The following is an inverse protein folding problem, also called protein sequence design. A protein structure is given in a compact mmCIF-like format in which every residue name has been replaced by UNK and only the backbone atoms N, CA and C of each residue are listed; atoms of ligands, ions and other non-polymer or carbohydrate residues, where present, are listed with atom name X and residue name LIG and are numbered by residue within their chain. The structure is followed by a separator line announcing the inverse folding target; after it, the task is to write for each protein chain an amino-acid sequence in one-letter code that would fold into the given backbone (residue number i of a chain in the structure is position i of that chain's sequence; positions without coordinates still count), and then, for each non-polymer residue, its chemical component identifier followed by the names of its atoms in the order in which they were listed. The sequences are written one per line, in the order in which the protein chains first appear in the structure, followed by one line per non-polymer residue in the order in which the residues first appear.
data_IF_960465003414
#
_entry.id   IF_960465003414
#
_cell.length_a   1.000
_cell.length_b   1.000
_cell.length_c   1.000
_cell.angle_alpha   90.00
_cell.angle_beta   90.00
_cell.angle_gamma   90.00
#
_symmetry.space_group_name_H-M   'P 1'
#
loop_
_entity.id
_entity.type
_entity.pdbx_description
1 polymer ?
#
# COMPACT_ATOMS: atom_id res chain seq x y z
N UNK A 1 -12.10 -8.67 28.28
CA UNK A 1 -11.89 -9.80 26.89
C UNK A 1 -10.97 -9.44 26.05
N UNK A 2 -10.59 -10.51 25.80
CA UNK A 2 -8.55 -10.50 24.71
C UNK A 2 -9.16 -10.89 23.90
N UNK A 3 -9.32 -9.79 23.23
CA UNK A 3 -9.28 -9.76 21.66
C UNK A 3 -7.89 -9.62 20.72
N UNK A 4 -8.15 -10.01 20.38
CA UNK A 4 -6.70 -10.29 18.86
C UNK A 4 -5.70 -11.20 19.61
N UNK A 5 -5.71 -12.24 20.04
CA UNK A 5 -4.45 -13.34 20.13
C UNK A 5 -4.42 -13.93 18.96
N UNK A 6 -3.44 -14.43 18.26
CA UNK A 6 -3.04 -15.68 17.45
C UNK A 6 -3.40 -16.73 17.87
N UNK A 7 -4.04 -17.56 17.19
CA UNK A 7 -4.70 -19.12 17.52
C UNK A 7 -3.94 -20.14 16.51
N UNK A 8 -3.95 -21.47 17.29
CA UNK A 8 -3.30 -22.53 16.17
C UNK A 8 -4.46 -22.83 15.03
N UNK A 9 -3.71 -23.46 14.10
CA UNK A 9 -5.06 -24.21 13.17
C UNK A 9 -6.52 -24.40 13.33
N UNK A 10 -6.02 -25.57 14.87
CA UNK A 10 -7.14 -26.82 15.46
C UNK A 10 -7.97 -25.69 16.31
N UNK A 11 -7.03 -24.73 17.12
CA UNK A 11 -8.28 -24.09 18.04
C UNK A 11 -9.07 -22.78 17.41
N UNK A 12 -8.51 -22.31 15.74
CA UNK A 12 -9.16 -21.35 15.06
C UNK A 12 -10.26 -22.15 14.82
N UNK A 13 -10.59 -23.35 14.07
CA UNK A 13 -11.84 -24.14 13.55
C UNK A 13 -12.61 -24.58 15.05
N UNK A 14 -11.80 -24.98 16.23
CA UNK A 14 -12.94 -25.12 16.89
C UNK A 14 -13.74 -23.93 17.71
N UNK A 15 -13.00 -22.95 17.51
CA UNK A 15 -13.68 -21.67 18.67
C UNK A 15 -14.41 -21.19 17.32
N UNK A 16 -14.05 -20.88 16.23
CA UNK A 16 -15.06 -20.19 15.30
C UNK A 16 -16.38 -21.15 15.10
N UNK A 17 -16.27 -22.51 15.23
CA UNK A 17 -17.47 -23.52 15.22
C UNK A 17 -18.18 -23.29 16.75
N UNK A 18 -17.67 -23.50 17.18
CA UNK A 18 -18.47 -23.04 18.66
C UNK A 18 -19.26 -21.53 18.73
N UNK A 19 -18.45 -20.74 18.29
CA UNK A 19 -18.95 -19.10 18.05
C UNK A 19 -20.31 -19.16 17.40
N UNK A 20 -20.62 -19.74 16.45
CA UNK A 20 -21.41 -19.72 15.41
C UNK A 20 -22.32 -20.96 15.39
N UNK A 21 -22.10 -22.16 16.68
CA UNK A 21 -23.35 -22.70 16.98
C UNK A 21 -23.05 -23.88 15.91
N UNK A 22 -21.61 -24.31 15.50
CA UNK A 22 -21.58 -25.26 14.76
C UNK A 22 -23.12 -25.47 13.50
N UNK A 23 -23.16 -24.54 13.23
CA UNK A 23 -24.08 -23.97 11.83
C UNK A 23 -23.13 -22.81 10.68
N UNK A 24 -23.46 -23.03 9.70
CA UNK A 24 -23.33 -21.57 8.65
C UNK A 24 -24.19 -20.53 9.14
N UNK A 25 -23.51 -19.42 9.12
CA UNK A 25 -24.16 -18.39 9.50
C UNK A 25 -25.01 -17.92 8.81
N UNK A 26 -25.06 -18.20 7.28
CA UNK A 26 -26.25 -17.40 6.80
C UNK A 26 -27.41 -18.90 6.26
N UNK A 27 -27.64 -19.83 6.49
CA UNK A 27 -28.46 -20.91 6.45
C UNK A 27 -28.78 -21.83 7.40
N UNK A 28 -28.14 -22.14 8.52
CA UNK A 28 -27.89 -22.88 9.71
C UNK A 28 -27.50 -24.33 9.13
N UNK A 29 -27.08 -24.35 8.45
CA UNK A 29 -26.49 -25.90 7.70
C UNK A 29 -25.47 -26.43 8.85
N UNK A 30 -25.39 -28.06 9.12
CA UNK A 30 -24.81 -28.15 10.52
C UNK A 30 -23.42 -28.67 9.45
N UNK A 31 -23.05 -29.26 8.43
CA UNK A 31 -22.18 -29.41 7.95
C UNK A 31 -21.23 -28.07 7.53
N UNK A 32 -20.22 -28.05 8.08
CA UNK A 32 -19.36 -26.46 7.97
C UNK A 32 -18.26 -26.30 8.12
N UNK A 33 -17.06 -25.81 7.27
CA UNK A 33 -15.67 -25.23 6.93
C UNK A 33 -15.36 -23.84 7.98
N UNK A 34 -13.76 -24.06 8.72
CA UNK A 34 -14.25 -22.82 8.99
C UNK A 34 -13.23 -21.58 7.68
N UNK A 35 -13.97 -20.67 7.61
CA UNK A 35 -13.34 -20.04 6.38
C UNK A 35 -13.44 -18.70 7.21
N UNK A 36 -11.77 -18.16 6.24
CA UNK A 36 -10.93 -17.14 6.34
C UNK A 36 -11.37 -15.82 5.60
N UNK A 37 -12.51 -14.90 6.58
CA UNK A 37 -13.08 -13.63 5.92
C UNK A 37 -11.96 -12.61 5.10
N UNK A 38 -10.95 -12.53 5.67
CA UNK A 38 -9.72 -12.07 4.58
C UNK A 38 -8.68 -13.11 4.66
N UNK A 39 -8.12 -13.43 3.27
CA UNK A 39 -7.34 -14.75 2.98
C UNK A 39 -5.86 -14.61 3.75
N UNK A 40 -5.56 -15.94 4.16
CA UNK A 40 -4.47 -15.83 5.31
C UNK A 40 -3.20 -15.57 4.50
N UNK A 41 -3.12 -16.03 3.60
CA UNK A 41 -1.70 -15.66 2.59
C UNK A 41 -1.58 -14.08 2.68
N UNK A 42 -2.50 -13.21 2.91
CA UNK A 42 -2.00 -11.49 3.31
C UNK A 42 -1.56 -11.63 4.49
N UNK A 43 -1.64 -12.42 5.48
CA UNK A 43 -1.05 -12.55 6.83
C UNK A 43 0.50 -12.97 7.30
N UNK A 44 1.10 -11.91 7.79
CA UNK A 44 2.66 -12.71 7.98
C UNK A 44 2.21 -14.26 9.13
N UNK A 45 1.37 -14.09 9.59
CA UNK A 45 1.46 -15.51 10.52
C UNK A 45 0.19 -15.96 10.21
N UNK A 46 -0.47 -15.88 9.08
CA UNK A 46 -1.17 -17.07 8.45
C UNK A 46 -2.82 -17.02 9.60
N UNK A 47 -3.07 -15.28 9.85
CA UNK A 47 -4.12 -15.11 10.27
C UNK A 47 -5.36 -15.83 10.60
N UNK A 48 -4.50 -16.93 11.62
CA UNK A 48 -5.61 -17.26 12.45
C UNK A 48 -6.00 -16.78 13.47
N UNK A 49 -6.75 -15.57 13.13
CA UNK A 49 -7.64 -14.52 14.21
C UNK A 49 -9.24 -15.33 14.65
N UNK A 50 -9.89 -15.13 15.93
CA UNK A 50 -11.06 -15.47 16.12
C UNK A 50 -11.70 -14.46 15.11
N UNK A 51 -11.77 -13.22 14.75
CA UNK A 51 -12.13 -12.26 14.42
C UNK A 51 -11.93 -12.13 12.95
N UNK A 52 -11.56 -13.50 12.39
CA UNK A 52 -11.23 -13.41 11.09
C UNK A 52 -11.58 -14.76 10.30
N UNK A 53 -12.50 -15.40 11.38
CA UNK A 53 -12.78 -16.67 10.85
C UNK A 53 -14.26 -16.77 11.02
N UNK A 54 -15.17 -17.47 9.82
CA UNK A 54 -17.20 -17.41 9.55
C UNK A 54 -16.62 -19.38 9.67
N UNK A 55 -17.82 -19.60 10.11
CA UNK A 55 -18.44 -20.98 9.88
C UNK A 55 -19.50 -21.13 9.04
N UNK A 56 -19.56 -21.62 7.58
CA UNK A 56 -19.82 -21.43 6.35
C UNK A 56 -20.39 -22.99 5.96
N UNK A 57 -21.09 -23.74 5.05
CA UNK A 57 -21.33 -24.59 4.62
C UNK A 57 -20.19 -24.43 2.79
N UNK A 58 -20.47 -25.48 2.15
CA UNK A 58 -19.61 -25.25 1.31
C UNK A 58 -19.94 -24.59 0.13
N UNK A 59 -21.79 -24.13 -0.09
CA UNK A 59 -22.35 -23.29 -0.67
C UNK A 59 -21.59 -21.80 -0.45
N UNK A 60 -21.53 -21.15 0.60
CA UNK A 60 -21.45 -20.13 0.92
C UNK A 60 -20.32 -19.89 1.63
N UNK A 61 -19.25 -21.08 1.35
CA UNK A 61 -18.06 -20.96 2.08
C UNK A 61 -17.37 -20.52 0.02
N UNK A 62 -18.14 -20.97 -1.19
CA UNK A 62 -17.65 -20.67 -2.65
C UNK A 62 -18.13 -19.12 -2.79
N UNK A 63 -18.81 -18.85 -2.24
CA UNK A 63 -19.39 -17.33 -2.58
C UNK A 63 -18.82 -16.65 -1.83
N UNK A 64 -18.15 -17.23 -0.57
CA UNK A 64 -17.48 -15.95 -0.22
C UNK A 64 -15.84 -15.77 -0.30
N UNK A 65 -15.49 -16.75 -1.23
CA UNK A 65 -14.23 -17.25 -2.37
C UNK A 65 -14.44 -16.17 -3.34
N UNK A 66 -15.60 -16.50 -3.91
CA UNK A 66 -16.09 -15.66 -5.46
C UNK A 66 -16.70 -14.08 -4.90
N UNK A 67 -16.53 -13.70 -3.69
CA UNK A 67 -16.70 -12.54 -3.24
C UNK A 67 -18.12 -12.06 -3.51
N UNK A 68 -19.18 -12.84 -3.86
CA UNK A 68 -20.47 -12.71 -3.93
C UNK A 68 -21.10 -12.30 -2.97
N UNK A 69 -20.66 -12.84 -1.60
CA UNK A 69 -21.02 -12.60 -0.46
C UNK A 69 -19.55 -11.42 0.06
N UNK A 70 -20.22 -10.33 0.65
CA UNK A 70 -18.87 -9.56 1.23
C UNK A 70 -18.39 -9.65 2.34
N UNK A 71 -16.99 -9.29 2.63
CA UNK A 71 -16.21 -9.36 4.07
C UNK A 71 -17.29 -9.01 5.15
N UNK A 72 -17.92 -7.79 4.87
CA UNK A 72 -18.74 -7.06 5.49
C UNK A 72 -19.82 -7.89 5.90
N UNK A 73 -20.53 -8.50 5.17
CA UNK A 73 -22.06 -9.56 5.36
C UNK A 73 -21.73 -10.68 6.24
N UNK A 74 -20.02 -11.09 6.10
CA UNK A 74 -19.86 -12.26 6.60
C UNK A 74 -19.13 -11.92 8.50
N UNK A 75 -18.94 -10.68 8.52
CA UNK A 75 -18.97 -9.79 9.70
C UNK A 75 -20.06 -9.56 10.40
N UNK A 76 -21.27 -9.01 9.77
CA UNK A 76 -22.84 -9.05 10.27
C UNK A 76 -23.09 -9.79 10.99
N UNK A 77 -22.94 -11.23 10.06
CA UNK A 77 -23.94 -12.74 10.14
C UNK A 77 -22.76 -13.32 11.16
N UNK A 78 -21.44 -13.37 11.67
CA UNK A 78 -21.04 -13.55 12.48
C UNK A 78 -21.42 -12.62 14.29
N UNK A 79 -21.61 -11.69 13.94
CA UNK A 79 -21.89 -10.36 15.04
C UNK A 79 -20.62 -9.88 15.35
N UNK A 80 -19.52 -9.49 14.56
CA UNK A 80 -17.94 -9.46 14.54
C UNK A 80 -17.93 -8.09 14.28
N UNK A 81 -18.02 -7.38 15.68
CA UNK A 81 -18.12 -5.88 15.37
C UNK A 81 -16.06 -5.59 15.28
N UNK A 82 -15.63 -6.16 15.81
CA UNK A 82 -13.74 -5.82 15.50
C UNK A 82 -13.73 -5.85 14.05
N UNK A 83 -13.05 -5.23 13.33
CA UNK A 83 -12.66 -5.51 12.20
C UNK A 83 -11.08 -5.47 12.61
N UNK A 84 -10.14 -7.05 11.78
CA UNK A 84 -9.02 -6.87 11.91
C UNK A 84 -8.73 -7.35 10.48
N UNK A 85 -7.49 -6.77 9.56
CA UNK A 85 -6.68 -6.89 8.46
C UNK A 85 -5.23 -7.16 8.48
N UNK A 86 -5.14 -7.82 7.25
CA UNK A 86 -3.71 -8.13 7.55
C UNK A 86 -2.86 -6.54 7.98
N UNK A 87 -1.79 -6.65 8.77
CA UNK A 87 -0.92 -5.51 9.28
C UNK A 87 -0.57 -4.40 8.06
N UNK A 88 -0.12 -5.07 6.83
CA UNK A 88 0.10 -4.02 5.70
C UNK A 88 -1.05 -3.46 5.19
N UNK A 89 -2.48 -3.86 5.34
CA UNK A 89 -3.53 -3.31 5.09
C UNK A 89 -4.13 -1.78 6.38
N UNK A 90 -5.00 -1.16 5.53
CA UNK A 90 -5.73 -0.29 6.52
C UNK A 90 -7.10 -0.73 6.77
N UNK A 91 -7.19 -0.74 7.92
CA UNK A 91 -8.75 -0.77 8.69
C UNK A 91 -10.06 -0.10 8.55
N UNK A 92 -9.83 1.14 8.06
CA UNK A 92 -10.96 1.81 7.72
C UNK A 92 -10.91 2.11 5.96
N UNK A 93 -10.46 1.02 5.38
CA UNK A 93 -10.41 0.80 4.06
C UNK A 93 -11.09 -0.73 3.67
N UNK A 94 -12.47 -0.32 3.41
CA UNK A 94 -13.34 -1.82 2.45
C UNK A 94 -12.09 -2.38 2.13
N UNK A 95 -11.75 -4.13 2.10
CA UNK A 95 -11.54 -5.18 0.94
C UNK A 95 -12.65 -5.91 1.13
N UNK A 96 -12.52 -6.81 -0.30
CA UNK A 96 -12.36 -8.00 -0.48
C UNK A 96 -12.12 -8.98 -0.14
N UNK A 97 -12.60 -10.28 0.32
CA UNK A 97 -11.51 -11.48 0.77
C UNK A 97 -10.28 -11.71 0.11
N UNK A 98 -9.99 -11.54 -0.86
CA UNK A 98 -8.37 -11.37 -1.63
C UNK A 98 -7.94 -10.15 -0.71
N UNK A 99 -8.01 -8.80 -0.28
CA UNK A 99 -7.50 -7.94 0.06
C UNK A 99 -7.66 -6.62 -1.18
N UNK A 100 -8.45 -7.15 -1.90
CA UNK A 100 -8.42 -5.91 -2.91
C UNK A 100 -9.20 -4.43 -2.51
N UNK A 101 -8.93 -3.40 -2.63
CA UNK A 101 -10.15 -2.41 -1.90
C UNK A 101 -10.90 -2.15 -2.57
N UNK A 102 -11.90 -1.73 -1.74
CA UNK A 102 -13.58 -1.76 -2.40
C UNK A 102 -14.03 -0.19 -2.33
N UNK A 103 -13.79 0.58 -3.46
CA UNK A 103 -14.17 1.78 -3.14
C UNK A 103 -15.98 2.13 -2.85
N UNK A 104 -16.27 3.81 -3.19
CA UNK A 104 -17.43 3.49 -2.64
C UNK A 104 -18.54 3.57 -3.33
N UNK A 105 -18.06 3.21 -5.04
CA UNK A 105 -18.86 3.78 -6.29
C UNK A 105 -19.22 1.77 -6.22
N UNK A 106 -18.18 0.90 -5.71
CA UNK A 106 -18.43 -0.93 -5.95
C UNK A 106 -17.43 -1.20 -6.93
N UNK A 107 -16.16 -0.39 -7.15
CA UNK A 107 -15.08 -0.84 -8.38
C UNK A 107 -14.04 -1.24 -7.43
N UNK A 108 -13.30 -2.01 -7.72
CA UNK A 108 -12.31 -2.74 -6.76
C UNK A 108 -10.90 -1.94 -7.18
N UNK A 109 -9.96 -2.18 -6.78
CA UNK A 109 -8.73 -1.62 -6.64
C UNK A 109 -7.77 -3.34 -6.92
N UNK A 110 -6.72 -3.52 -7.47
CA UNK A 110 -6.20 -4.37 -7.56
C UNK A 110 -5.04 -4.72 -6.24
N UNK A 111 -5.29 -6.01 -5.52
CA UNK A 111 -4.53 -5.80 -4.71
C UNK A 111 -3.33 -7.01 -4.86
N UNK A 112 -2.65 -7.36 -3.74
CA UNK A 112 -1.38 -8.09 -3.69
C UNK A 112 -1.78 -9.30 -4.73
N UNK A 113 -3.20 -10.22 -4.46
CA UNK A 113 -3.25 -11.80 -4.87
C UNK A 113 -3.74 -11.23 -5.90
N UNK A 114 -3.66 -10.58 -6.65
CA UNK A 114 -4.79 -9.71 -7.57
C UNK A 114 -4.97 -11.26 -9.17
N UNK A 115 -3.40 -10.61 -9.24
CA UNK A 115 -2.88 -11.55 -10.53
C UNK A 115 -2.45 -13.34 -10.38
N UNK A 116 -2.05 -13.81 -8.99
CA UNK A 116 -2.69 -15.02 -8.42
C UNK A 116 -3.91 -15.93 -9.45
N UNK A 117 -3.53 -17.01 -10.47
CA UNK A 117 -4.18 -17.58 -11.22
C UNK A 117 -5.67 -18.42 -10.58
N UNK A 118 -5.30 -18.76 -9.19
CA UNK A 118 -6.21 -19.22 -8.58
C UNK A 118 -7.17 -18.55 -7.79
N UNK A 119 -6.81 -16.96 -7.55
CA UNK A 119 -7.69 -15.50 -7.17
C UNK A 119 -8.54 -15.36 -8.52
N UNK A 120 -7.87 -15.22 -9.68
CA UNK A 120 -8.73 -14.93 -10.88
C UNK A 120 -9.97 -15.52 -11.51
N UNK A 121 -9.61 -16.90 -11.15
CA UNK A 121 -10.42 -18.39 -11.30
C UNK A 121 -11.18 -18.16 -10.74
N UNK A 122 -11.27 -17.88 -9.46
CA UNK A 122 -12.29 -17.98 -8.25
C UNK A 122 -13.35 -16.70 -8.56
N UNK A 123 -12.76 -15.20 -8.55
CA UNK A 123 -13.27 -14.15 -9.01
C UNK A 123 -13.96 -14.26 -10.35
N UNK A 124 -13.59 -14.64 -11.58
CA UNK A 124 -14.03 -15.21 -12.56
C UNK A 124 -15.68 -15.92 -12.59
N UNK A 125 -15.30 -16.80 -11.32
CA UNK A 125 -16.54 -17.57 -11.77
C UNK A 125 -17.58 -16.76 -10.98
N UNK A 126 -17.33 -15.84 -9.62
CA UNK A 126 -18.17 -14.56 -9.18
C UNK A 126 -18.62 -13.74 -10.00
N UNK A 127 -18.17 -13.51 -11.35
CA UNK A 127 -18.36 -12.43 -11.78
C UNK A 127 -17.89 -11.35 -10.98
N UNK A 128 -17.00 -10.89 -10.59
CA UNK A 128 -16.37 -9.89 -9.95
C UNK A 128 -15.01 -9.02 -10.50
N UNK A 129 -14.30 -10.02 -11.58
CA UNK A 129 -13.76 -9.00 -12.66
C UNK A 129 -13.65 -7.75 -13.34
N UNK A 130 -14.95 -7.98 -13.82
CA UNK A 130 -15.52 -5.99 -14.77
C UNK A 130 -15.30 -5.36 -13.12
N UNK A 131 -15.36 -5.38 -12.02
CA UNK A 131 -15.62 -4.56 -11.13
C UNK A 131 -14.08 -3.97 -11.07
N UNK A 132 -13.19 -4.77 -11.33
CA UNK A 132 -11.92 -4.26 -11.31
C UNK A 132 -11.46 -2.91 -12.30
N UNK A 133 -10.88 -1.86 -11.52
CA UNK A 133 -10.37 -1.08 -12.10
C UNK A 133 -8.59 -1.27 -12.54
N UNK A 134 -7.96 -0.93 -13.29
CA UNK A 134 -6.59 -1.14 -13.32
C UNK A 134 -5.73 -0.01 -12.55
N UNK A 135 -6.47 0.31 -11.46
CA UNK A 135 -5.76 1.20 -10.63
C UNK A 135 -5.31 0.76 -9.77
N UNK A 136 -4.45 1.10 -8.60
CA UNK A 136 -3.35 0.80 -7.04
C UNK A 136 -2.84 1.52 -7.12
N UNK A 137 -2.99 1.71 -5.51
CA UNK A 137 -3.15 1.86 -4.62
C UNK A 137 -0.91 2.04 -4.65
N UNK A 138 -0.52 3.25 -4.04
CA UNK A 138 1.04 2.71 -3.60
C UNK A 138 1.17 1.80 -2.72
N UNK A 139 1.94 1.03 -2.07
CA UNK A 139 2.09 0.58 -1.02
C UNK A 139 2.63 1.29 0.03
N UNK A 140 2.06 0.85 1.18
CA UNK A 140 2.41 1.37 2.73
C UNK A 140 4.41 1.17 3.11
N UNK A 141 4.38 1.78 2.78
CA UNK A 141 6.27 1.70 3.25
C UNK A 141 6.66 1.62 4.96
N UNK A 142 7.39 0.55 4.90
CA UNK A 142 7.37 0.44 6.57
C UNK A 142 8.08 1.19 6.73
N UNK A 143 9.09 1.43 8.31
CA UNK A 143 9.74 2.33 8.70
C UNK A 143 11.16 1.34 8.68
N UNK A 144 12.33 1.52 8.81
CA UNK A 144 13.36 0.67 9.22
C UNK A 144 13.92 0.62 10.90
N UNK A 145 14.36 -0.33 11.34
CA UNK A 145 14.60 -1.00 12.37
C UNK A 145 14.78 0.19 13.32
N UNK A 146 15.79 1.32 12.50
CA UNK A 146 16.60 2.83 13.57
C UNK A 146 15.76 4.28 12.48
N UNK A 147 14.34 4.36 12.36
CA UNK A 147 13.54 5.16 12.00
C UNK A 147 13.35 5.44 13.17
N UNK A 148 13.28 7.16 13.54
CA UNK A 148 12.87 7.72 14.89
C UNK A 148 11.77 8.54 14.51
N UNK A 149 10.69 8.69 13.95
CA UNK A 149 9.70 8.79 13.45
C UNK A 149 8.54 7.56 13.66
N UNK A 150 9.02 6.62 14.45
CA UNK A 150 7.79 5.66 14.30
C UNK A 150 6.65 6.17 15.36
N UNK A 151 5.73 5.85 15.20
CA UNK A 151 4.13 6.06 15.92
C UNK A 151 3.32 4.90 16.14
N UNK A 152 2.15 4.70 16.98
CA UNK A 152 1.96 3.28 17.10
C UNK A 152 1.12 2.57 16.18
N UNK A 153 0.55 3.18 14.96
CA UNK A 153 -0.05 2.75 14.09
C UNK A 153 0.95 3.03 12.50
N UNK A 154 2.38 2.92 13.25
CA UNK A 154 3.34 2.57 11.91
C UNK A 154 3.98 1.61 11.67
N UNK A 155 4.12 0.95 10.70
CA UNK A 155 4.80 -0.53 10.90
C UNK A 155 6.31 -0.15 10.57
N UNK A 156 7.31 -1.12 10.86
CA UNK A 156 8.26 -1.24 11.11
C UNK A 156 9.05 -2.61 10.45
N UNK A 157 9.97 -2.46 9.53
CA UNK A 157 10.28 -4.01 9.32
C UNK A 157 10.79 -4.78 10.09
N UNK A 158 10.30 -5.98 10.00
CA UNK A 158 10.80 -7.21 11.14
C UNK A 158 12.62 -7.75 10.89
N UNK A 159 12.66 -7.43 9.25
CA UNK A 159 14.68 -7.77 9.05
C UNK A 159 14.73 -7.18 8.27
N UNK A 160 15.78 -6.82 8.03
CA UNK A 160 17.10 -5.95 7.06
C UNK A 160 17.76 -7.19 6.20
N UNK A 161 17.46 -8.08 6.53
CA UNK A 161 18.27 -9.55 5.85
C UNK A 161 18.19 -9.16 4.17
N UNK A 162 16.92 -9.05 3.63
CA UNK A 162 17.08 -8.90 2.47
C UNK A 162 17.19 -7.77 1.73
N UNK A 163 18.09 -6.99 2.09
CA UNK A 163 19.01 -5.94 1.68
C UNK A 163 20.35 -6.57 1.93
N UNK A 164 20.64 -7.39 2.58
CA UNK A 164 22.26 -8.04 2.85
C UNK A 164 22.91 -8.56 1.62
N UNK A 165 24.35 -7.73 0.83
CA UNK A 165 25.17 -8.05 -0.02
C UNK A 165 24.53 -7.90 -1.04
N UNK A 166 23.29 -7.35 -0.78
CA UNK A 166 22.55 -6.68 -2.63
C UNK A 166 22.65 -5.16 -2.47
N UNK A 167 22.97 -4.65 -3.80
CA UNK A 167 22.73 -3.43 -4.50
C UNK A 167 21.47 -2.78 -4.18
N UNK A 168 21.96 -1.50 -3.14
CA UNK A 168 20.52 -1.21 -2.79
C UNK A 168 20.61 0.81 -3.31
N UNK A 169 19.60 1.41 -3.38
CA UNK A 169 19.32 2.91 -3.66
C UNK A 169 18.38 3.27 -2.69
N UNK A 170 19.25 4.38 -1.93
CA UNK A 170 18.95 5.20 -0.90
C UNK A 170 18.36 6.77 -1.73
N UNK A 171 17.25 7.06 -1.47
CA UNK A 171 16.92 8.76 -2.17
C UNK A 171 16.45 9.15 -0.70
N UNK A 172 16.56 10.44 -0.85
CA UNK A 172 15.87 11.36 -0.15
C UNK A 172 14.49 11.00 -0.41
N UNK A 173 13.73 11.29 1.03
CA UNK A 173 12.15 11.20 1.45
C UNK A 173 11.40 12.60 1.16
N UNK A 174 10.83 12.76 -0.01
CA UNK A 174 10.32 14.43 -0.13
C UNK A 174 9.29 14.37 0.43
N UNK A 175 8.86 15.49 1.42
CA UNK A 175 7.41 15.70 2.01
C UNK A 175 6.33 16.32 1.16
N UNK A 176 5.97 15.76 0.09
CA UNK A 176 4.93 16.34 -0.58
C UNK A 176 3.41 15.35 -0.25
N UNK A 177 2.86 15.19 -1.60
CA UNK A 177 1.97 14.02 -2.00
C UNK A 177 1.94 13.39 -2.96
N UNK A 178 2.19 12.12 -2.60
CA UNK A 178 2.12 11.01 -3.53
C UNK A 178 1.08 10.36 -4.83
N UNK A 179 1.66 10.45 -5.65
CA UNK A 179 0.93 10.93 -6.83
C UNK A 179 1.13 9.65 -7.84
N UNK A 180 0.23 9.08 -8.72
CA UNK A 180 0.61 8.13 -9.57
C UNK A 180 -0.21 8.46 -10.73
N UNK A 181 0.67 8.31 -11.73
CA UNK A 181 -0.26 8.32 -13.55
C UNK A 181 0.09 7.03 -14.11
N UNK A 182 -0.61 7.38 -14.79
CA UNK A 182 -1.25 6.11 -15.84
C UNK A 182 -1.06 6.70 -16.87
N UNK A 183 -1.68 5.94 -17.97
CA UNK A 183 -1.80 6.50 -19.54
C UNK A 183 -3.18 6.94 -19.55
N UNK A 184 -4.07 7.01 -18.60
CA UNK A 184 -5.49 7.03 -18.81
C UNK A 184 -6.38 8.35 -17.72
N UNK A 185 -5.55 8.38 -16.55
CA UNK A 185 -5.39 8.67 -15.33
C UNK A 185 -4.26 8.93 -14.46
N UNK A 186 -4.85 10.54 -13.58
CA UNK A 186 -3.88 10.81 -12.44
C UNK A 186 -4.23 10.54 -11.31
N UNK A 187 -4.11 10.05 -10.35
CA UNK A 187 -4.33 10.18 -8.71
C UNK A 187 -3.19 10.32 -7.28
N UNK A 188 -3.85 10.82 -6.51
CA UNK A 188 -2.97 11.21 -5.20
C UNK A 188 -2.95 9.36 -4.63
N UNK A 189 -1.98 8.98 -3.76
CA UNK A 189 -2.40 7.45 -2.91
C UNK A 189 -4.45 7.62 -2.87
N UNK A 190 -4.76 8.23 -2.11
CA UNK A 190 -6.11 8.28 -2.35
C UNK A 190 -6.81 8.15 -3.32
N UNK A 191 -7.33 7.31 -4.17
CA UNK A 191 -8.21 7.63 -5.35
C UNK A 191 -9.16 8.03 -5.41
N UNK A 192 -10.08 8.45 -3.91
CA UNK A 192 -11.41 8.47 -4.47
C UNK A 192 -11.30 10.29 -3.86
N UNK A 193 -9.90 11.00 -4.22
CA UNK A 193 -9.50 12.59 -3.77
C UNK A 193 -10.21 13.55 -4.09
N UNK A 194 -10.88 14.17 -3.29
CA UNK A 194 -11.05 15.47 -3.89
C UNK A 194 -10.43 16.38 -4.81
N UNK A 195 -10.65 17.10 -5.67
CA UNK A 195 -10.08 18.05 -6.81
C UNK A 195 -9.35 19.00 -5.84
N UNK A 196 -8.03 19.56 -5.95
CA UNK A 196 -7.40 20.38 -5.40
C UNK A 196 -6.48 21.36 -6.21
N UNK A 197 -6.62 22.24 -5.92
CA UNK A 197 -5.66 23.42 -7.00
C UNK A 197 -3.95 23.07 -7.26
N UNK A 198 -3.35 22.38 -5.63
CA UNK A 198 -2.01 21.90 -5.66
C UNK A 198 -1.74 20.86 -6.55
N UNK A 199 -2.51 20.52 -7.03
CA UNK A 199 -2.39 19.24 -8.15
C UNK A 199 -2.76 19.98 -9.53
N UNK A 200 -2.95 20.83 -10.08
CA UNK A 200 -3.05 21.74 -11.42
C UNK A 200 -1.66 21.15 -12.39
N UNK A 201 -0.54 21.33 -11.32
CA UNK A 201 0.86 21.32 -12.49
C UNK A 201 0.92 20.35 -12.80
N UNK A 202 0.82 19.40 -11.55
CA UNK A 202 0.65 17.31 -11.67
C UNK A 202 0.00 17.01 -13.06
N UNK A 203 -0.85 17.73 -13.40
CA UNK A 203 -2.12 17.21 -14.06
C UNK A 203 -1.57 17.81 -15.54
N UNK A 204 -1.11 18.75 -15.60
CA UNK A 204 -0.58 19.55 -16.62
C UNK A 204 0.91 18.94 -17.09
N UNK A 205 1.44 18.61 -16.29
CA UNK A 205 2.60 17.93 -16.84
C UNK A 205 2.50 16.19 -17.35
N UNK A 206 1.14 15.90 -16.09
CA UNK A 206 1.10 14.29 -17.16
C UNK A 206 0.62 14.80 -17.89
N UNK A 207 -0.52 15.43 -18.61
CA UNK A 207 -0.84 15.82 -19.90
C UNK A 207 -0.17 15.45 -21.03
N UNK A 208 1.23 15.93 -20.35
CA UNK A 208 2.05 15.73 -21.74
C UNK A 208 2.86 14.45 -22.45
N UNK A 209 2.86 13.89 -21.40
CA UNK A 209 3.56 12.52 -21.11
C UNK A 209 2.35 11.60 -20.99
N UNK A 210 1.02 11.38 -20.94
CA UNK A 210 0.53 10.33 -20.51
C UNK A 210 0.34 9.51 -21.84
N UNK A 211 0.08 10.05 -22.77
CA UNK A 211 0.46 9.05 -24.54
C UNK A 211 1.36 8.12 -23.91
N UNK A 212 2.59 8.37 -23.88
CA UNK A 212 3.90 7.51 -23.82
C UNK A 212 3.77 6.58 -22.40
N UNK A 213 3.03 6.67 -21.97
CA UNK A 213 2.98 5.89 -20.98
C UNK A 213 2.14 4.63 -20.89
N UNK A 214 2.54 3.03 -20.94
CA UNK A 214 2.28 1.64 -21.46
C UNK A 214 1.30 1.53 -20.86
N UNK A 215 -0.05 0.93 -21.18
CA UNK A 215 -0.88 0.66 -20.97
C UNK A 215 -1.05 -0.07 -19.82
N UNK A 216 -2.06 -0.03 -18.64
CA UNK A 216 -1.68 -0.63 -17.60
C UNK A 216 -0.30 0.08 -16.72
N UNK A 217 0.64 0.22 -17.56
CA UNK A 217 1.73 0.90 -16.37
C UNK A 217 1.28 2.44 -15.16
N UNK A 218 1.81 1.81 -14.20
CA UNK A 218 2.37 3.36 -13.48
C UNK A 218 3.64 3.62 -13.71
N UNK A 219 3.85 5.42 -13.40
CA UNK A 219 4.42 5.51 -12.67
C UNK A 219 4.13 6.76 -11.49
N UNK A 220 5.23 5.97 -10.22
CA UNK A 220 4.83 7.13 -9.18
C UNK A 220 6.10 7.97 -8.71
N UNK A 221 5.47 9.80 -8.23
CA UNK A 221 6.64 10.44 -7.60
C UNK A 221 5.74 11.13 -6.71
N UNK A 222 6.28 12.27 -5.77
CA UNK A 222 6.06 13.10 -5.12
C UNK A 222 5.63 14.14 -5.90
N UNK A 223 4.35 14.41 -5.47
CA UNK A 223 4.05 16.08 -6.01
C UNK A 223 4.50 17.14 -4.98
N UNK A 224 5.20 18.09 -5.12
CA UNK A 224 5.76 19.19 -4.19
C UNK A 224 5.44 20.21 -4.75
N UNK A 225 4.19 20.81 -5.15
CA UNK A 225 3.65 21.66 -5.48
C UNK A 225 3.52 23.03 -4.45
N UNK A 226 2.43 22.11 -3.47
CA UNK A 226 2.24 22.68 -1.97
C UNK A 226 3.24 22.32 -0.85
N UNK A 227 3.71 23.19 -0.04
CA UNK A 227 4.77 23.21 1.18
C UNK A 227 3.29 22.16 1.69
N UNK A 228 3.80 21.22 2.25
CA UNK A 228 3.63 20.18 3.44
C UNK A 228 4.30 20.97 5.07
N UNK A 229 4.89 19.73 5.48
CA UNK A 229 5.46 20.56 6.78
C UNK A 229 7.20 21.11 6.18
N UNK A 230 7.42 20.85 5.27
CA UNK A 230 8.62 21.27 4.59
C UNK A 230 8.50 22.25 3.82
N UNK A 231 9.26 23.24 3.58
CA UNK A 231 9.34 24.17 2.70
C UNK A 231 10.34 24.22 1.52
N UNK A 232 10.29 23.81 0.50
CA UNK A 232 11.01 24.08 -0.44
C UNK A 232 11.42 25.08 -1.24
N UNK A 233 12.54 25.38 -1.65
CA UNK A 233 12.99 26.94 -2.51
C UNK A 233 13.68 26.53 -3.26
N UNK A 234 14.14 25.58 -3.61
CA UNK A 234 15.12 24.68 -4.50
C UNK A 234 14.79 23.69 -5.58
N UNK A 235 13.60 23.71 -5.84
CA UNK A 235 13.34 22.38 -6.13
C UNK A 235 13.89 22.20 -7.67
N UNK A 236 13.99 21.12 -8.38
CA UNK A 236 14.93 21.15 -9.81
C UNK A 236 13.27 20.53 -10.41
N UNK A 237 12.15 19.74 -9.83
CA UNK A 237 10.61 19.65 -10.49
C UNK A 237 9.90 19.74 -9.61
N UNK A 238 8.27 20.35 -9.42
CA UNK A 238 7.50 19.74 -8.37
C UNK A 238 6.82 18.26 -8.64
N UNK A 239 7.35 17.73 -9.80
CA UNK A 239 6.98 16.44 -9.53
C UNK A 239 8.41 15.48 -9.65
N UNK A 240 9.00 14.57 -8.90
CA UNK A 240 9.80 14.22 -8.33
C UNK A 240 9.77 12.08 -8.48
N UNK A 241 9.94 11.36 -9.68
CA UNK A 241 9.62 10.52 -10.23
C UNK A 241 10.85 9.44 -8.94
N UNK A 242 9.92 8.70 -8.03
CA UNK A 242 10.79 7.38 -7.63
C UNK A 242 10.66 5.89 -7.89
N UNK A 243 9.25 5.59 -8.83
CA UNK A 243 9.40 4.22 -9.37
C UNK A 243 8.40 4.04 -10.64
N UNK A 244 8.64 3.36 -11.18
CA UNK A 244 7.78 2.52 -12.37
C UNK A 244 7.24 1.19 -11.97
N UNK A 245 5.82 1.26 -12.46
CA UNK A 245 5.64 -0.33 -12.54
C UNK A 245 4.67 -0.96 -13.25
N UNK A 246 5.06 -2.03 -14.26
CA UNK A 246 4.31 -2.39 -15.41
C UNK A 246 2.79 -3.35 -14.99
N UNK A 247 2.39 -3.74 -16.44
CA UNK A 247 1.04 -4.36 -16.41
C UNK A 247 0.86 -5.44 -15.04
N UNK A 248 1.78 -5.87 -15.07
CA UNK A 248 1.87 -7.54 -14.17
C UNK A 248 2.28 -6.93 -12.03
N UNK A 249 2.03 -5.69 -11.93
CA UNK A 249 2.11 -4.71 -10.82
C UNK A 249 3.41 -5.57 -10.07
N UNK A 250 4.46 -5.17 -11.15
CA UNK A 250 5.88 -5.36 -10.21
C UNK A 250 6.89 -4.23 -10.50
N UNK A 251 7.50 -3.72 -9.31
CA UNK A 251 7.88 -2.11 -9.75
C UNK A 251 9.12 -2.26 -10.58
N UNK A 252 9.79 -1.99 -11.66
CA UNK A 252 11.11 -2.01 -11.88
C UNK A 252 12.50 -2.12 -11.33
N UNK A 253 13.20 -2.71 -11.60
CA UNK A 253 14.52 -2.23 -11.41
C UNK A 253 15.05 -0.58 -11.36
N UNK A 254 16.09 -0.23 -11.31
CA UNK A 254 16.47 1.20 -10.75
C UNK A 254 16.93 1.56 -12.12
N UNK A 255 17.53 1.06 -12.51
CA UNK A 255 18.62 1.46 -13.82
C UNK A 255 17.59 1.71 -14.84
N UNK A 256 17.07 0.26 -14.96
CA UNK A 256 15.06 0.67 -15.86
C UNK A 256 14.40 2.10 -15.48
N UNK A 257 14.21 1.81 -14.43
CA UNK A 257 13.53 3.20 -13.92
C UNK A 257 13.83 4.72 -14.52
N UNK A 258 15.20 4.75 -14.31
CA UNK A 258 15.89 6.02 -14.97
C UNK A 258 15.81 6.45 -16.29
N UNK A 259 16.01 5.04 -17.07
CA UNK A 259 15.77 5.32 -18.25
C UNK A 259 14.46 5.99 -18.72
N UNK A 260 13.37 5.21 -18.40
CA UNK A 260 11.88 5.69 -18.85
C UNK A 260 12.34 7.16 -18.07
N UNK A 261 12.44 7.26 -16.85
CA UNK A 261 12.44 8.91 -16.99
C UNK A 261 13.25 9.73 -17.97
N UNK A 262 14.26 9.45 -18.21
CA UNK A 262 15.19 10.16 -18.86
C UNK A 262 14.47 10.36 -20.06
N UNK A 263 13.77 9.34 -20.76
CA UNK A 263 12.78 9.37 -22.19
C UNK A 263 11.43 10.10 -21.78
N UNK A 264 11.24 10.15 -20.41
CA UNK A 264 9.62 10.86 -20.09
C UNK A 264 9.92 12.17 -20.05
N UNK A 265 11.45 12.72 -19.43
CA UNK A 265 11.46 14.17 -19.18
C UNK A 265 10.92 14.34 -17.65
N UNK A 266 10.93 13.27 -17.21
CA UNK A 266 10.61 13.02 -15.05
C UNK A 266 12.04 13.06 -14.89
N UNK A 267 12.53 14.30 -14.09
CA UNK A 267 12.97 14.61 -12.89
C UNK A 267 13.10 13.42 -11.36
N UNK A 268 13.95 12.84 -11.34
CA UNK A 268 13.83 11.70 -10.14
C UNK A 268 14.43 11.86 -8.60
N UNK A 269 13.47 11.83 -7.74
CA UNK A 269 14.15 12.15 -6.40
C UNK A 269 15.55 11.80 -6.36
N UNK A 270 16.35 12.57 -5.47
CA UNK A 270 17.73 12.40 -5.54
C UNK A 270 18.29 11.12 -4.45
N UNK A 271 19.24 10.63 -5.76
CA UNK A 271 19.88 9.21 -5.00
C UNK A 271 21.14 9.85 -4.13
N UNK A 272 21.13 9.52 -2.66
CA UNK A 272 22.01 9.86 -1.53
C UNK A 272 22.96 8.42 -1.59
N UNK A 273 22.30 7.37 -2.28
CA UNK A 273 23.31 6.21 -2.31
C UNK A 273 23.19 5.38 -2.85
N UNK A 274 24.05 4.82 -3.83
CA UNK A 274 24.01 3.81 -4.64
C UNK A 274 25.08 2.81 -4.40
N UNK A 275 24.47 1.35 -3.84
CA UNK A 275 25.55 0.43 -3.71
C UNK A 275 25.42 -0.90 -2.84
N UNK A 276 26.26 -1.61 -2.50
CA UNK A 276 25.75 -2.67 -1.98
C UNK A 276 25.50 -2.03 -0.15
N UNK A 277 24.39 -2.78 0.01
CA UNK A 277 23.97 -2.26 1.27
C UNK A 277 24.92 -2.51 2.54
N UNK A 278 24.83 -1.19 2.95
CA UNK A 278 25.62 -0.65 4.32
C UNK A 278 25.15 -0.17 5.25
N UNK A 279 24.95 -0.59 6.23
CA UNK A 279 23.39 -0.31 6.99
C UNK A 279 24.64 1.14 8.11
N UNK A 280 25.87 0.97 8.45
CA UNK A 280 26.73 1.95 8.97
C UNK A 280 26.39 3.48 7.95
N UNK A 281 26.64 3.14 6.60
CA UNK A 281 27.17 4.01 5.85
C UNK A 281 25.48 4.97 5.70
N UNK A 282 24.75 3.85 5.39
CA UNK A 282 23.24 4.47 5.25
C UNK A 282 22.18 5.02 6.06
N UNK A 283 22.64 4.62 7.42
CA UNK A 283 22.60 5.40 8.91
C UNK A 283 23.00 6.70 9.05
N UNK A 284 24.22 6.65 8.39
CA UNK A 284 24.80 7.80 8.98
C UNK A 284 24.36 9.18 7.58
N UNK A 285 23.60 8.66 6.56
CA UNK A 285 23.09 9.78 5.50
C UNK A 285 22.61 11.21 6.10
N UNK A 286 21.79 10.60 7.45
CA UNK A 286 20.86 11.63 8.02
C UNK A 286 21.85 11.92 9.07
N UNK A 287 21.68 13.37 9.73
CA UNK A 287 21.80 13.91 10.78
C UNK A 287 21.11 14.74 11.21
N UNK A 288 21.07 15.34 12.57
CA UNK A 288 20.57 16.61 12.80
C UNK A 288 20.45 18.08 12.58
N UNK A 289 21.52 18.17 11.86
CA UNK A 289 21.61 19.27 10.95
C UNK A 289 20.77 19.67 9.61
N UNK A 290 20.33 17.93 9.54
CA UNK A 290 19.28 18.41 8.28
C UNK A 290 17.63 18.27 8.40
N UNK A 291 17.31 18.81 10.27
CA UNK A 291 16.28 18.70 10.66
C UNK A 291 15.24 19.66 9.69
N UNK A 292 15.82 20.52 9.89
CA UNK A 292 14.81 21.54 8.79
C UNK A 292 14.07 21.07 7.40
N UNK A 293 14.64 20.64 6.60
CA UNK A 293 15.23 20.62 5.10
C UNK A 293 15.04 19.01 4.84
N UNK A 294 15.00 18.07 5.69
CA UNK A 294 14.90 17.01 5.06
C UNK A 294 14.12 15.87 6.31
N UNK A 295 12.71 15.20 5.40
CA UNK A 295 11.49 14.19 6.21
C UNK A 295 12.68 12.94 6.64
N UNK A 296 13.85 12.33 5.74
CA UNK A 296 14.37 11.51 6.01
C UNK A 296 15.19 11.14 4.57
N UNK A 297 14.81 9.58 4.33
CA UNK A 297 15.37 8.75 2.92
C UNK A 297 14.58 7.51 3.18
N UNK A 298 14.37 7.02 2.13
CA UNK A 298 13.90 5.92 1.74
C UNK A 298 15.20 4.93 1.22
N UNK A 299 15.09 3.30 1.39
CA UNK A 299 15.89 2.47 1.36
C UNK A 299 15.05 1.39 -0.12
N UNK A 300 15.63 1.33 -0.98
CA UNK A 300 15.07 0.16 -2.03
C UNK A 300 16.14 -1.23 -2.39
N UNK A 301 15.76 -2.07 -2.59
CA UNK A 301 16.82 -2.63 -3.70
C UNK A 301 16.46 -2.34 -4.97
N UNK A 302 17.69 -2.30 -5.79
CA UNK A 302 17.69 -2.01 -7.33
C UNK A 302 17.27 -2.91 -7.78
N UNK A 303 16.88 -3.78 -8.00
CA UNK A 303 16.22 -4.68 -8.51
C UNK A 303 14.88 -4.80 -8.68
N UNK A 304 14.14 -5.21 -9.65
CA UNK A 304 12.50 -5.45 -9.46
C UNK A 304 12.17 -5.58 -8.15
N UNK A 305 10.92 -5.06 -7.91
CA UNK A 305 9.95 -5.30 -6.74
C UNK A 305 8.69 -6.14 -6.85
N UNK A 306 8.01 -7.15 -6.86
CA UNK A 306 7.29 -7.71 -6.74
C UNK A 306 5.97 -6.67 -5.87
N UNK A 307 4.92 -6.32 -6.12
CA UNK A 307 3.94 -5.48 -5.26
C UNK A 307 3.68 -6.31 -4.11
N UNK A 308 3.56 -7.93 -3.62
CA UNK A 308 3.43 -8.10 -2.28
C UNK A 308 4.83 -8.34 -1.76
N UNK A 309 6.07 -7.77 -2.04
CA UNK A 309 7.27 -8.30 -1.47
C UNK A 309 7.83 -6.69 -0.86
N UNK A 310 7.26 -5.40 -1.41
CA UNK A 310 7.06 -4.31 -1.22
C UNK A 310 7.69 -4.01 0.05
N UNK A 311 6.86 -4.65 0.85
CA UNK A 311 7.09 -4.21 2.85
C UNK A 311 8.22 -4.85 2.96
N UNK A 312 8.76 -6.12 2.14
CA UNK A 312 10.01 -6.40 2.68
C UNK A 312 11.42 -5.84 1.79
N UNK A 313 11.42 -4.97 0.78
CA UNK A 313 11.93 -4.93 -0.17
C UNK A 313 12.49 -3.22 0.27
N UNK A 314 11.38 -2.52 0.45
CA UNK A 314 11.75 -1.61 0.92
C UNK A 314 11.02 -0.57 1.93
N UNK A 315 11.98 0.05 3.03
CA UNK A 315 12.41 0.80 4.07
C UNK A 315 12.62 1.83 3.76
N UNK A 316 11.59 2.78 4.98
CA UNK A 316 11.89 4.03 5.64
C UNK A 316 12.43 5.19 6.85
N UNK A 317 13.11 5.70 6.43
CA UNK A 317 13.87 6.22 7.68
C UNK A 317 13.17 7.64 7.19
N UNK A 318 12.31 8.13 9.02
CA UNK A 318 11.61 9.22 8.95
C UNK A 318 12.21 9.77 10.03
N UNK A 319 12.66 11.53 10.37
CA UNK A 319 12.93 12.02 11.49
C UNK A 319 12.12 11.84 12.64
N UNK A 320 12.22 12.14 13.44
CA UNK A 320 11.74 12.36 15.15
C UNK A 320 10.62 13.78 14.75
N UNK A 321 9.40 13.87 15.08
CA UNK A 321 9.15 14.70 15.12
C UNK A 321 8.29 15.65 13.93
N UNK A 322 8.52 14.81 12.85
CA UNK A 322 8.06 15.48 11.16
C UNK A 322 6.35 15.32 11.15
N UNK A 323 5.62 14.68 11.80
CA UNK A 323 3.83 14.91 11.94
C UNK A 323 3.88 15.45 12.87
N UNK A 324 3.51 16.70 12.94
CA UNK A 324 3.27 17.07 14.59
C UNK A 324 1.82 17.77 14.72
N UNK A 325 1.47 17.63 13.95
CA UNK A 325 -0.05 18.18 13.07
C UNK A 325 -1.03 17.31 12.95
N UNK A 326 -1.91 16.66 13.43
CA UNK A 326 -3.07 15.75 13.01
C UNK A 326 -4.43 16.02 12.38
N UNK A 327 -4.17 17.41 12.15
CA UNK A 327 -5.43 17.65 10.96
C UNK A 327 -4.51 17.76 9.19
N UNK A 328 -5.30 16.70 8.81
CA UNK A 328 -5.24 16.70 7.16
C UNK A 328 -4.34 18.24 6.96
N UNK A 329 -3.24 18.75 6.29
CA UNK A 329 -2.93 20.10 5.49
C UNK A 329 -4.27 20.53 4.70
N UNK A 330 -4.79 19.48 3.73
CA UNK A 330 -6.22 19.75 3.63
C UNK A 330 -7.32 20.46 4.28
N UNK A 331 -6.92 20.93 5.29
CA UNK A 331 -8.68 21.46 6.15
C UNK A 331 -7.92 22.73 6.64
N UNK A 332 -8.15 23.99 6.27
CA UNK A 332 -7.99 24.67 6.95
C UNK A 332 -6.82 25.83 6.44
N UNK A 333 -5.39 25.75 6.22
CA UNK A 333 -4.95 26.28 6.32
C UNK A 333 -4.32 26.72 4.43
N UNK A 334 -4.16 28.03 4.44
CA UNK A 334 -3.96 28.60 2.95
C UNK A 334 -2.77 28.11 2.39
N UNK A 335 -3.14 26.97 1.28
CA UNK A 335 -2.08 26.74 0.50
C UNK A 335 -0.76 27.42 0.26
N UNK A 336 0.25 27.20 0.36
CA UNK A 336 1.79 27.76 0.32
C UNK A 336 2.15 27.03 -0.99
N UNK A 337 3.25 27.77 -1.62
CA UNK A 337 3.33 27.03 -2.79
C UNK A 337 5.26 26.63 -2.43
N UNK A 338 5.99 25.64 -2.86
CA UNK A 338 6.80 25.65 -3.08
C UNK A 338 7.68 26.16 -4.24
N UNK A 339 9.25 26.65 -4.60
CA UNK A 339 9.90 27.04 -5.24
C UNK A 339 10.46 26.22 -5.97
N UNK A 340 10.60 26.41 -7.58
CA UNK A 340 11.92 25.76 -8.25
C UNK A 340 13.03 26.06 -8.18
N UNK A 341 14.11 25.93 -8.84
CA UNK A 341 15.83 26.31 -9.06
C UNK A 341 15.55 27.48 -10.31
#
# INVERSE_FOLDING_TARGET
MKKNQLITRDQFREQVFARDGHKCVFCGNTEVYAHHIIERRLWPDGGYYLANGASVCNEHHLECEQTTISVEQVREACGISTVMVPPHLYPDQPYDKWGNPVLSSGQRLRGELFFDESVQKILAKGGALDLFSNRVKYPRTHHLPWSDGVNDDDRVLTSISQFEGKRVIVTRKMDGENTSMYRDFIHARSIDGRSHPSRDWVKQFWSSISAEIPQDWRICGENLFAKHSIGYQDLPSYFLGFSIWNEKNICLDWDSTMEYFAILGITPVEVIYDGVFDQKKIQGLWDESKWEIEEGYLVRLASEIPYAEFRHLVGKFVRKGHVQTGKHWFYGQKMERNHLA
#
